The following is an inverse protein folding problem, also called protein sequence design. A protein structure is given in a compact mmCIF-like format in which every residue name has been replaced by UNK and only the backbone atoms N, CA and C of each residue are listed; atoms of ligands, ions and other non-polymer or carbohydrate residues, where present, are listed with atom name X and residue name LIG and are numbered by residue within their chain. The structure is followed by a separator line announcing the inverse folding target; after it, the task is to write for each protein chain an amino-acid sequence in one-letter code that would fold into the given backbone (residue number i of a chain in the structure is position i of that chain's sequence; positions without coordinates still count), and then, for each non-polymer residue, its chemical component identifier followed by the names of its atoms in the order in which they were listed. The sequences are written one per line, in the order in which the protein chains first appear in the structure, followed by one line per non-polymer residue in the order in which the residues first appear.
data_IF_144890434366
#
_entry.id   IF_144890434366
#
_cell.length_a   1.000
_cell.length_b   1.000
_cell.length_c   1.000
_cell.angle_alpha   90.00
_cell.angle_beta   90.00
_cell.angle_gamma   90.00
#
_symmetry.space_group_name_H-M   'P 1'
#
loop_
_entity.id
_entity.type
_entity.pdbx_description
1 polymer ?
#
# COMPACT_ATOMS: atom_id res chain seq x y z
N UNK A 1 -27.10 22.29 22.22
CA UNK A 1 -26.25 22.25 22.81
C UNK A 1 -25.69 20.94 21.45
N UNK A 2 -25.64 21.48 19.76
CA UNK A 2 -25.57 20.93 19.05
C UNK A 2 -24.24 20.08 18.93
N UNK A 3 -23.43 18.82 18.73
CA UNK A 3 -22.23 18.54 18.38
C UNK A 3 -21.43 18.98 16.67
N UNK A 4 -20.64 19.66 16.64
CA UNK A 4 -19.52 19.85 15.88
C UNK A 4 -19.11 19.17 14.98
N UNK A 5 -19.68 18.85 13.50
CA UNK A 5 -18.64 18.27 12.75
C UNK A 5 -17.70 19.41 12.34
N UNK A 6 -16.67 19.10 12.01
CA UNK A 6 -15.48 19.81 11.41
C UNK A 6 -14.84 20.63 12.04
N UNK A 7 -13.54 19.80 12.19
CA UNK A 7 -12.15 20.35 11.90
C UNK A 7 -10.56 19.98 12.83
N UNK A 8 -10.14 19.46 11.90
CA UNK A 8 -8.60 19.37 12.31
C UNK A 8 -8.02 18.36 12.79
N UNK A 9 -7.11 17.04 12.25
CA UNK A 9 -6.42 16.06 13.02
C UNK A 9 -5.00 16.61 13.64
N UNK A 10 -5.32 17.13 14.18
CA UNK A 10 -4.29 17.40 15.78
C UNK A 10 -4.54 17.50 17.11
N UNK A 11 -5.43 15.71 17.55
CA UNK A 11 -4.36 14.79 18.91
C UNK A 11 -5.51 13.84 18.47
N UNK A 12 -4.40 12.85 18.76
CA UNK A 12 -5.15 11.27 19.04
C UNK A 12 -4.18 11.00 20.28
N UNK A 13 -4.61 11.40 21.33
CA UNK A 13 -4.38 11.04 23.13
C UNK A 13 -4.35 9.42 22.53
N UNK A 14 -2.75 8.82 23.86
CA UNK A 14 -2.23 7.56 23.99
C UNK A 14 -3.40 6.59 24.25
N UNK A 15 -4.08 5.77 22.90
CA UNK A 15 -4.55 4.47 23.38
C UNK A 15 -4.48 3.51 22.13
N UNK A 16 -3.98 2.24 22.86
CA UNK A 16 -3.23 1.50 22.02
C UNK A 16 -3.91 0.88 20.99
N UNK A 17 -3.03 1.48 19.81
CA UNK A 17 -3.89 1.24 18.41
C UNK A 17 -3.73 -0.10 18.09
N UNK A 18 -5.23 -0.57 18.16
CA UNK A 18 -5.10 -1.63 17.25
C UNK A 18 -4.96 -2.19 15.76
N UNK A 19 -4.10 -3.01 15.64
CA UNK A 19 -3.22 -3.60 14.44
C UNK A 19 -4.68 -3.12 12.96
N UNK A 20 -4.75 -1.86 12.21
CA UNK A 20 -5.12 -1.74 11.10
C UNK A 20 -4.71 -2.51 9.92
N UNK A 21 -5.72 -3.70 9.31
CA UNK A 21 -4.91 -4.03 7.48
C UNK A 21 -5.32 -2.75 7.04
N UNK A 22 -4.22 -2.61 6.37
CA UNK A 22 -4.35 -1.62 5.53
C UNK A 22 -3.85 -1.87 3.91
N UNK A 23 -4.41 -1.86 2.68
CA UNK A 23 -3.89 -2.41 1.85
C UNK A 23 -3.82 -0.95 0.70
N UNK A 24 -3.08 -0.51 0.19
CA UNK A 24 -2.76 0.56 -0.77
C UNK A 24 -2.26 -0.27 -2.39
N UNK A 25 -3.35 0.88 -3.08
CA UNK A 25 -3.08 0.06 -4.39
C UNK A 25 -2.92 1.32 -5.08
N UNK A 26 -2.00 1.59 -6.25
CA UNK A 26 -1.83 2.48 -6.67
C UNK A 26 -2.02 2.26 -8.33
N UNK A 27 -2.92 2.49 -9.17
CA UNK A 27 -3.48 2.17 -10.58
C UNK A 27 -2.89 3.89 -12.05
N UNK A 28 -1.98 3.24 -12.82
CA UNK A 28 -2.28 3.98 -13.98
C UNK A 28 -3.16 3.69 -14.53
N UNK A 29 -3.79 5.48 -15.09
CA UNK A 29 -5.01 5.83 -15.26
C UNK A 29 -5.10 6.83 -15.90
N UNK A 30 -6.37 6.96 -16.89
CA UNK A 30 -6.17 8.43 -17.27
C UNK A 30 -7.24 9.16 -17.35
N UNK A 31 -7.60 10.37 -16.88
CA UNK A 31 -8.20 11.32 -16.39
C UNK A 31 -8.22 12.39 -16.70
N UNK A 32 -9.79 13.18 -17.23
CA UNK A 32 -9.66 13.79 -18.24
C UNK A 32 -8.64 14.00 -19.33
N UNK A 33 -8.51 12.95 -20.32
CA UNK A 33 -7.34 12.59 -20.84
C UNK A 33 -5.83 13.15 -20.62
N UNK A 34 -5.30 12.83 -19.25
CA UNK A 34 -4.12 13.46 -18.96
C UNK A 34 -4.08 11.80 -18.07
N UNK A 35 -2.58 11.10 -18.27
CA UNK A 35 -1.93 9.92 -17.40
C UNK A 35 -2.21 10.53 -15.25
N UNK A 36 -2.73 9.69 -14.98
CA UNK A 36 -2.56 10.13 -14.18
C UNK A 36 -2.66 8.98 -12.75
N UNK A 37 -2.07 8.91 -11.60
CA UNK A 37 -2.01 7.74 -10.88
C UNK A 37 -3.30 8.36 -9.74
N UNK A 38 -3.95 7.02 -9.85
CA UNK A 38 -5.02 7.23 -8.88
C UNK A 38 -4.70 5.62 -7.35
N UNK A 39 -4.48 6.53 -6.42
CA UNK A 39 -4.10 5.70 -5.07
C UNK A 39 -5.53 5.14 -4.51
N UNK A 40 -5.47 3.89 -4.18
CA UNK A 40 -6.84 3.58 -3.80
C UNK A 40 -6.56 2.59 -2.19
N UNK A 41 -6.55 3.03 -1.08
CA UNK A 41 -6.42 3.12 0.58
C UNK A 41 -7.68 2.41 0.85
N UNK A 42 -7.36 0.66 1.17
CA UNK A 42 -8.14 0.14 1.82
C UNK A 42 -7.83 -0.18 3.45
N UNK A 43 -8.75 0.18 4.02
CA UNK A 43 -8.92 -0.04 5.86
C UNK A 43 -9.55 -0.70 6.12
N UNK A 44 -9.04 -1.80 7.32
CA UNK A 44 -9.94 -2.22 8.07
C UNK A 44 -9.99 -2.53 9.58
N UNK A 45 -10.65 -1.68 10.12
CA UNK A 45 -10.80 -1.58 12.03
C UNK A 45 -11.67 -3.07 12.27
N UNK A 46 -11.94 -3.36 13.34
CA UNK A 46 -12.78 -3.82 14.27
C UNK A 46 -14.08 -3.80 13.63
N UNK A 47 -14.70 -2.64 13.20
CA UNK A 47 -15.81 -2.77 13.59
C UNK A 47 -16.40 -1.76 12.16
N UNK A 48 -15.23 -1.63 11.25
CA UNK A 48 -15.55 -0.99 9.71
C UNK A 48 -14.52 -1.54 8.68
N UNK A 49 -14.91 -1.06 7.55
CA UNK A 49 -14.04 -0.86 6.09
C UNK A 49 -13.94 0.20 5.95
N UNK A 50 -12.80 0.71 5.44
CA UNK A 50 -13.44 2.02 4.82
C UNK A 50 -12.29 2.38 3.63
N UNK A 51 -12.62 3.06 2.45
CA UNK A 51 -11.69 3.03 1.23
C UNK A 51 -11.99 4.66 0.91
N UNK A 52 -10.34 5.27 0.74
CA UNK A 52 -9.40 6.55 0.15
C UNK A 52 -9.34 6.51 -1.48
N UNK A 53 -9.55 6.90 -1.73
CA UNK A 53 -9.27 7.25 -3.21
C UNK A 53 -8.91 8.82 -3.47
N UNK A 54 -7.30 8.64 -3.77
CA UNK A 54 -7.24 9.64 -3.37
C UNK A 54 -5.95 10.16 -5.59
N UNK A 55 -5.65 11.04 -5.85
CA UNK A 55 -5.22 11.23 -7.02
C UNK A 55 -4.04 12.54 -6.81
N UNK A 56 -2.90 13.28 -7.04
CA UNK A 56 -2.29 13.44 -6.63
C UNK A 56 -3.02 15.42 -7.20
N UNK A 57 -2.49 16.26 -6.45
CA UNK A 57 -3.44 17.43 -6.58
C UNK A 57 -4.64 17.61 -7.58
N UNK A 58 -4.95 17.03 -7.04
CA UNK A 58 -6.60 16.47 -7.63
C UNK A 58 -7.67 16.32 -6.37
N UNK A 59 -7.71 15.59 -5.77
CA UNK A 59 -9.04 15.14 -4.89
C UNK A 59 -8.34 13.74 -3.41
N UNK A 60 -9.28 14.12 -2.77
CA UNK A 60 -8.87 12.50 -1.64
C UNK A 60 -10.01 12.69 -0.81
N UNK A 61 -10.76 11.40 -1.50
CA UNK A 61 -12.33 11.23 -0.76
C UNK A 61 -12.24 9.54 -0.18
N UNK A 62 -13.03 10.43 0.74
CA UNK A 62 -12.95 8.88 1.92
C UNK A 62 -14.59 8.10 1.34
N UNK A 63 -14.69 6.74 1.42
CA UNK A 63 -16.05 6.40 1.67
C UNK A 63 -16.04 5.28 2.78
N UNK A 64 -16.84 5.40 3.88
CA UNK A 64 -17.19 4.58 5.13
C UNK A 64 -17.54 3.34 4.55
N UNK A 65 -17.23 2.01 4.88
CA UNK A 65 -18.34 0.82 4.81
C UNK A 65 -18.30 0.08 5.86
N UNK A 66 -19.66 0.35 6.07
CA UNK A 66 -20.74 -0.25 7.64
C UNK A 66 -20.53 -1.72 7.05
N UNK A 67 -20.18 -2.57 8.41
CA UNK A 67 -20.55 -4.01 8.41
C UNK A 67 -21.92 -4.45 8.16
N UNK A 68 -22.31 -5.18 7.23
CA UNK A 68 -23.93 -5.55 7.54
C UNK A 68 -24.75 -5.79 8.66
N UNK A 69 -24.00 -6.05 9.71
CA UNK A 69 -24.69 -6.86 11.20
C UNK A 69 -25.10 -5.61 11.93
N UNK A 70 -24.63 -4.34 11.43
CA UNK A 70 -25.74 -3.32 11.89
C UNK A 70 -26.89 -2.76 11.22
N UNK A 71 -27.83 -3.25 11.55
CA UNK A 71 -29.40 -2.89 10.45
C UNK A 71 -29.52 -1.58 9.77
N UNK A 72 -28.96 -0.60 11.20
CA UNK A 72 -29.17 0.69 10.43
C UNK A 72 -28.52 1.16 9.84
N UNK A 73 -27.21 0.58 9.50
CA UNK A 73 -25.59 1.61 8.80
C UNK A 73 -25.98 0.21 7.55
N UNK A 74 -26.68 -0.07 6.97
CA UNK A 74 -26.87 -0.97 5.90
C UNK A 74 -26.02 -0.17 4.67
N UNK A 75 -24.39 -0.72 4.11
CA UNK A 75 -24.28 -0.33 2.64
C UNK A 75 -25.33 0.16 1.95
N UNK A 76 -26.30 1.14 1.48
CA UNK A 76 -26.20 1.51 0.04
C UNK A 76 -25.49 2.03 -0.93
N UNK A 77 -25.44 1.61 -2.35
CA UNK A 77 -24.90 1.92 -3.81
C UNK A 77 -25.56 3.70 -3.47
N UNK A 78 -23.87 4.31 -4.08
CA UNK A 78 -23.64 4.99 -3.30
C UNK A 78 -23.00 6.15 -4.69
N UNK A 79 -22.96 7.35 -4.11
CA UNK A 79 -22.27 8.45 -5.70
C UNK A 79 -22.21 9.45 -5.04
N UNK A 80 -21.11 10.24 -5.43
CA UNK A 80 -20.48 11.26 -4.90
C UNK A 80 -19.59 12.55 -5.88
N UNK A 81 -20.25 13.18 -6.00
CA UNK A 81 -19.71 14.38 -6.92
C UNK A 81 -18.77 15.59 -6.15
N UNK A 82 -17.76 15.81 -6.63
CA UNK A 82 -16.63 16.48 -6.16
C UNK A 82 -16.29 17.82 -7.17
N UNK A 83 -16.48 18.77 -6.97
CA UNK A 83 -15.85 19.93 -8.12
C UNK A 83 -14.25 20.10 -7.80
N UNK A 84 -13.50 20.36 -8.73
CA UNK A 84 -12.23 20.46 -8.05
C UNK A 84 -11.71 21.73 -8.05
N UNK A 85 -11.35 22.10 -6.70
CA UNK A 85 -11.20 23.52 -7.10
C UNK A 85 -10.11 24.43 -7.46
N UNK A 86 -9.39 23.83 -8.11
CA UNK A 86 -8.36 24.91 -8.94
C UNK A 86 -9.03 24.85 -10.30
N UNK A 87 -9.89 24.09 -11.05
CA UNK A 87 -10.55 24.16 -12.12
C UNK A 87 -12.21 24.16 -11.91
N UNK A 88 -12.57 24.90 -12.64
CA UNK A 88 -14.11 25.71 -12.24
C UNK A 88 -14.93 25.14 -13.46
N UNK A 89 -14.53 24.02 -14.23
CA UNK A 89 -14.88 23.30 -15.26
C UNK A 89 -14.69 21.67 -15.28
N UNK A 90 -14.09 21.15 -13.90
CA UNK A 90 -14.17 20.06 -13.84
C UNK A 90 -14.49 19.46 -12.94
N UNK A 91 -15.27 18.21 -13.06
CA UNK A 91 -16.62 17.58 -12.28
C UNK A 91 -15.96 16.40 -12.04
N UNK A 92 -15.95 15.82 -10.94
CA UNK A 92 -15.40 14.51 -10.73
C UNK A 92 -16.72 13.56 -10.14
N UNK A 93 -17.24 12.59 -10.60
CA UNK A 93 -18.37 11.70 -10.03
C UNK A 93 -17.55 10.45 -9.19
N UNK A 94 -17.70 9.89 -8.85
CA UNK A 94 -17.47 8.63 -8.06
C UNK A 94 -18.72 7.99 -8.01
N UNK A 95 -19.33 6.99 -7.84
CA UNK A 95 -20.04 5.83 -8.36
C UNK A 95 -19.25 4.45 -7.20
N UNK A 96 -20.20 4.16 -6.21
CA UNK A 96 -20.20 2.75 -5.61
C UNK A 96 -20.96 1.86 -5.37
N UNK A 97 -20.73 0.25 -4.66
CA UNK A 97 -21.34 -0.48 -4.53
C UNK A 97 -20.59 -1.47 -3.69
N UNK A 98 -21.18 -0.98 -2.42
CA UNK A 98 -20.08 -1.98 -1.75
C UNK A 98 -21.23 -3.01 -0.55
N UNK A 99 -22.94 -3.07 -1.02
CA UNK A 99 -23.79 -4.06 -0.29
C UNK A 99 -23.94 -4.85 -0.18
N UNK A 100 -22.95 -5.46 -1.32
CA UNK A 100 -23.04 -7.49 -1.00
C UNK A 100 -21.56 -7.52 -0.81
N UNK A 101 -21.05 -6.60 -1.07
CA UNK A 101 -19.28 -6.28 -1.21
C UNK A 101 -18.67 -7.90 -0.07
N UNK A 102 -17.84 -8.97 -0.62
CA UNK A 102 -17.30 -10.24 0.30
C UNK A 102 -16.09 -9.92 0.42
N UNK A 103 -15.60 -10.00 1.53
CA UNK A 103 -14.87 -10.01 2.20
C UNK A 103 -13.69 -11.56 2.83
N UNK A 104 -12.33 -11.67 2.24
CA UNK A 104 -11.18 -12.67 2.84
C UNK A 104 -11.05 -12.33 4.32
N UNK A 105 -11.23 -13.34 4.58
CA UNK A 105 -10.67 -13.52 6.42
C UNK A 105 -9.33 -12.18 6.49
N UNK A 106 -9.43 -11.34 7.42
CA UNK A 106 -8.36 -10.74 7.64
C UNK A 106 -8.29 -9.77 6.32
N UNK A 107 -8.75 -9.40 5.43
CA UNK A 107 -8.28 -8.57 4.37
C UNK A 107 -9.21 -7.12 4.44
N UNK A 108 -8.36 -6.24 4.05
CA UNK A 108 -9.06 -4.80 4.29
C UNK A 108 -10.07 -4.77 2.57
N UNK A 109 -8.86 -5.10 1.45
CA UNK A 109 -9.84 -4.96 0.39
C UNK A 109 -10.63 -6.23 -0.47
N UNK A 110 -12.02 -5.91 -0.69
CA UNK A 110 -13.29 -6.54 -0.78
C UNK A 110 -12.27 -7.55 -2.14
N UNK A 111 -13.05 -9.15 -1.92
CA UNK A 111 -12.69 -10.03 -2.76
C UNK A 111 -13.08 -9.54 -4.15
N UNK A 112 -14.71 -10.08 -4.42
CA UNK A 112 -15.61 -9.84 -5.11
C UNK A 112 -17.31 -9.47 -4.46
N UNK A 113 -18.44 -8.88 -5.44
CA UNK A 113 -19.16 -8.37 -4.72
C UNK A 113 -19.80 -7.12 -5.12
N UNK A 114 -18.57 -5.91 -5.72
CA UNK A 114 -18.07 -4.30 -5.73
C UNK A 114 -18.20 -3.92 -6.95
N UNK A 115 -18.12 -2.91 -7.00
CA UNK A 115 -17.85 -1.63 -7.94
C UNK A 115 -17.58 -0.49 -7.51
N UNK A 116 -16.17 0.18 -7.65
CA UNK A 116 -16.33 1.88 -8.00
C UNK A 116 -15.52 1.90 -9.21
N UNK A 117 -16.26 3.08 -9.56
CA UNK A 117 -15.83 4.04 -10.75
C UNK A 117 -16.21 5.47 -10.64
N UNK A 118 -14.94 5.97 -11.14
CA UNK A 118 -14.87 7.71 -11.65
C UNK A 118 -15.35 7.89 -12.81
N UNK A 119 -16.26 8.81 -12.93
CA UNK A 119 -16.76 9.44 -14.11
C UNK A 119 -15.84 11.07 -13.84
N UNK A 120 -15.43 11.41 -15.01
CA UNK A 120 -14.53 13.10 -15.68
C UNK A 120 -15.87 13.50 -16.55
N UNK A 121 -16.63 14.79 -15.93
CA UNK A 121 -17.09 15.46 -17.10
C UNK A 121 -18.24 14.71 -17.82
N UNK A 122 -18.78 13.82 -17.20
CA UNK A 122 -20.11 12.73 -17.83
C UNK A 122 -19.15 11.58 -18.76
N UNK A 123 -17.70 11.82 -18.95
CA UNK A 123 -17.29 10.54 -18.91
C UNK A 123 -16.64 9.04 -18.02
N UNK A 124 -17.07 8.19 -18.29
CA UNK A 124 -16.73 7.31 -16.96
C UNK A 124 -14.87 6.68 -17.63
N UNK A 125 -13.98 6.88 -17.06
CA UNK A 125 -12.59 7.08 -16.99
C UNK A 125 -11.83 5.76 -16.05
N UNK A 126 -12.28 5.26 -15.60
CA UNK A 126 -11.99 4.52 -14.77
C UNK A 126 -13.15 3.13 -13.57
N UNK A 127 -12.86 2.33 -13.64
CA UNK A 127 -13.47 0.87 -13.14
C UNK A 127 -13.03 0.36 -12.46
N UNK A 128 -13.39 -0.01 -11.19
CA UNK A 128 -12.65 -1.56 -10.39
C UNK A 128 -14.09 -2.20 -9.92
N UNK A 129 -13.93 -3.73 -10.17
CA UNK A 129 -14.62 -4.29 -9.20
C UNK A 129 -15.66 -5.54 -10.85
N UNK A 130 -16.46 -6.38 -9.99
CA UNK A 130 -17.12 -7.21 -10.62
C UNK A 130 -18.42 -6.92 -11.33
N UNK A 131 -19.26 -6.40 -10.47
CA UNK A 131 -20.37 -5.89 -10.64
C UNK A 131 -20.69 -4.65 -11.54
N UNK A 132 -20.37 -5.27 -12.92
CA UNK A 132 -20.17 -4.12 -14.06
C UNK A 132 -22.00 -3.81 -14.50
N UNK A 133 -22.77 -5.20 -14.94
CA UNK A 133 -24.11 -4.81 -15.33
C UNK A 133 -25.17 -3.81 -14.21
N UNK A 134 -24.73 -4.03 -13.02
CA UNK A 134 -25.14 -3.04 -11.90
C UNK A 134 -24.56 -1.21 -12.13
N UNK A 135 -23.51 -1.53 -12.65
CA UNK A 135 -22.49 0.08 -13.25
C UNK A 135 -22.91 0.25 -14.39
N UNK A 136 -23.21 -0.55 -15.33
CA UNK A 136 -23.93 -0.31 -16.84
C UNK A 136 -25.28 0.24 -16.36
N UNK A 137 -26.29 -0.12 -15.63
CA UNK A 137 -27.60 0.26 -15.35
C UNK A 137 -27.77 1.86 -15.05
N UNK A 138 -26.73 1.75 -13.99
CA UNK A 138 -26.47 3.34 -13.41
C UNK A 138 -26.20 4.40 -14.13
N UNK A 139 -25.22 3.68 -14.83
CA UNK A 139 -24.18 4.73 -15.60
C UNK A 139 -25.14 4.91 -17.42
N UNK A 140 -25.94 4.34 -17.37
CA UNK A 140 -26.24 4.69 -18.62
C UNK A 140 -26.59 5.34 -20.34
N UNK A 141 -26.11 7.25 -18.62
CA UNK A 141 -26.20 7.82 -20.27
C UNK A 141 -24.71 8.57 -19.84
N UNK A 142 -23.79 7.26 -19.27
CA UNK A 142 -22.40 8.21 -19.56
C UNK A 142 -21.35 7.63 -20.71
N UNK A 143 -20.71 8.44 -21.31
CA UNK A 143 -19.90 8.54 -22.25
C UNK A 143 -18.80 6.87 -21.57
N UNK A 144 -18.79 5.68 -22.43
CA UNK A 144 -17.58 4.87 -21.45
C UNK A 144 -16.02 5.49 -22.77
N UNK A 145 -15.41 5.60 -21.75
CA UNK A 145 -13.69 5.65 -22.34
C UNK A 145 -13.41 4.73 -22.95
N UNK A 146 -12.58 4.44 -24.37
CA UNK A 146 -11.89 3.29 -24.59
C UNK A 146 -11.11 2.61 -23.73
N UNK A 147 -10.32 3.43 -22.87
CA UNK A 147 -9.78 2.51 -22.07
C UNK A 147 -10.31 2.05 -20.62
N UNK A 148 -11.31 2.48 -20.93
CA UNK A 148 -12.13 1.66 -19.68
C UNK A 148 -12.45 0.14 -20.02
N UNK A 149 -12.07 -0.21 -21.31
CA UNK A 149 -12.99 -1.47 -21.95
C UNK A 149 -11.85 -2.37 -21.27
N UNK A 150 -10.69 -1.54 -20.90
CA UNK A 150 -9.49 -2.05 -20.66
C UNK A 150 -8.95 -2.38 -19.01
N UNK A 151 -8.52 -3.56 -18.27
CA UNK A 151 -8.17 -3.76 -16.66
C UNK A 151 -7.68 -2.70 -16.55
N UNK A 152 -8.20 -1.84 -15.37
CA UNK A 152 -6.81 -0.86 -14.77
C UNK A 152 -5.39 -1.18 -14.58
N UNK A 153 -4.43 -0.55 -15.34
CA UNK A 153 -2.86 -1.14 -15.47
C UNK A 153 -2.47 -0.73 -13.00
N UNK A 154 -2.77 -2.19 -12.37
CA UNK A 154 -2.15 -1.54 -11.12
C UNK A 154 -0.84 -1.70 -11.19
N UNK A 155 -0.15 -0.35 -11.02
CA UNK A 155 1.35 -0.56 -10.88
C UNK A 155 1.75 -0.73 -9.35
N UNK A 156 1.41 -0.17 -8.51
CA UNK A 156 2.27 -1.36 -6.91
C UNK A 156 0.69 -1.60 -5.78
N UNK A 157 1.33 -2.60 -5.02
CA UNK A 157 0.42 -2.81 -4.02
C UNK A 157 1.25 -2.95 -2.78
N UNK A 158 0.86 -2.19 -1.81
CA UNK A 158 1.26 -2.46 -0.11
C UNK A 158 0.48 -2.76 0.62
N UNK A 159 0.95 -3.73 1.57
CA UNK A 159 -0.08 -4.64 2.40
C UNK A 159 0.54 -4.59 3.74
N UNK A 160 -0.12 -4.30 4.71
CA UNK A 160 0.37 -4.61 6.39
C UNK A 160 -0.59 -6.26 6.70
N UNK A 161 0.12 -7.21 7.09
CA UNK A 161 -0.01 -8.39 7.23
C UNK A 161 0.26 -8.84 8.53
N UNK A 162 -0.47 -9.33 9.43
CA UNK A 162 -0.09 -9.82 10.88
C UNK A 162 0.07 -11.22 11.21
N UNK A 163 1.11 -11.45 11.95
CA UNK A 163 1.39 -13.19 11.99
C UNK A 163 2.04 -13.20 13.19
N UNK A 164 2.24 -14.64 13.37
CA UNK A 164 3.41 -15.07 14.49
C UNK A 164 4.35 -15.38 13.44
N UNK A 165 4.55 -16.27 13.01
CA UNK A 165 5.85 -16.71 12.37
C UNK A 165 5.76 -17.66 10.47
N UNK A 166 3.99 -16.94 10.25
CA UNK A 166 3.66 -17.26 9.14
C UNK A 166 2.82 -15.77 8.79
N UNK A 167 2.84 -15.75 7.33
CA UNK A 167 2.07 -14.62 6.95
C UNK A 167 1.76 -14.88 5.74
N UNK A 168 0.01 -14.28 5.39
CA UNK A 168 -0.19 -14.24 4.00
C UNK A 168 -0.58 -13.54 3.54
N UNK A 169 -0.49 -12.88 1.98
CA UNK A 169 -1.02 -12.17 1.37
C UNK A 169 -1.67 -12.83 0.24
N UNK A 170 -2.28 -11.91 -0.44
CA UNK A 170 -3.22 -12.29 -1.28
C UNK A 170 -3.28 -11.23 -2.79
N UNK A 171 -2.28 -11.68 -3.53
CA UNK A 171 -2.61 -10.31 -4.87
C UNK A 171 -2.27 -10.80 -6.34
N UNK A 172 -3.23 -9.83 -7.15
CA UNK A 172 -2.92 -10.09 -8.57
C UNK A 172 -1.77 -9.32 -9.03
N UNK A 173 -0.82 -10.11 -9.97
CA UNK A 173 0.50 -10.11 -10.53
C UNK A 173 0.79 -10.94 -11.59
N UNK A 174 1.02 -10.49 -12.71
CA UNK A 174 1.56 -11.27 -13.81
C UNK A 174 -0.53 -11.38 -14.66
N UNK A 175 -1.37 -10.82 -14.04
CA UNK A 175 -2.59 -11.37 -14.50
C UNK A 175 -3.41 -12.69 -13.82
N UNK A 176 -3.15 -12.93 -13.18
CA UNK A 176 -3.28 -13.61 -12.42
C UNK A 176 -3.68 -13.79 -10.90
N UNK A 177 -4.13 -14.10 -9.86
CA UNK A 177 -3.95 -14.35 -8.42
C UNK A 177 -3.48 -14.67 -7.71
N UNK A 178 -2.76 -14.82 -7.44
CA UNK A 178 -1.79 -15.70 -6.35
C UNK A 178 -1.75 -15.83 -4.87
N UNK A 179 -1.82 -16.63 -4.10
CA UNK A 179 -1.14 -16.69 -2.57
C UNK A 179 -0.14 -16.34 -2.09
N UNK A 180 0.79 -15.61 -1.56
CA UNK A 180 2.16 -15.81 -1.16
C UNK A 180 2.14 -15.82 0.31
N UNK A 181 2.97 -16.56 0.76
CA UNK A 181 3.08 -17.18 2.13
C UNK A 181 4.51 -17.01 2.42
N UNK A 182 4.66 -15.82 3.67
CA UNK A 182 6.38 -15.69 4.17
C UNK A 182 6.15 -16.53 5.69
N UNK A 183 6.92 -17.36 5.54
CA UNK A 183 7.32 -18.54 7.00
C UNK A 183 8.02 -17.70 7.16
N UNK A 184 8.40 -17.26 8.66
CA UNK A 184 10.07 -16.85 9.03
C UNK A 184 9.70 -17.94 10.55
N UNK A 185 10.22 -19.07 11.05
CA UNK A 185 10.94 -19.37 11.98
C UNK A 185 11.97 -20.20 11.95
N UNK A 186 12.84 -20.50 13.21
CA UNK A 186 14.01 -20.41 13.61
C UNK A 186 15.28 -20.16 12.75
N UNK A 187 15.25 -18.88 12.35
CA UNK A 187 16.09 -18.65 11.51
C UNK A 187 16.24 -18.78 9.93
N UNK A 188 15.23 -19.15 9.62
CA UNK A 188 14.84 -19.81 8.36
C UNK A 188 13.21 -18.55 7.64
N UNK A 189 13.52 -17.76 6.49
CA UNK A 189 12.59 -17.28 5.86
C UNK A 189 12.58 -18.85 5.03
N UNK A 190 11.20 -19.07 4.63
CA UNK A 190 10.39 -19.05 3.37
C UNK A 190 9.64 -18.43 2.34
N UNK A 191 9.48 -18.65 1.52
CA UNK A 191 8.60 -17.82 0.62
C UNK A 191 7.88 -19.00 -0.55
N UNK A 192 6.45 -19.17 -0.43
CA UNK A 192 5.54 -20.08 -0.58
C UNK A 192 5.31 -19.06 -1.90
N UNK A 193 4.24 -19.94 -3.16
CA UNK A 193 3.58 -19.01 -3.90
C UNK A 193 2.41 -20.17 -4.22
N UNK A 194 1.07 -19.75 -4.40
CA UNK A 194 0.72 -21.18 -4.30
C UNK A 194 0.16 -22.25 -3.02
N UNK A 195 1.08 -22.01 -2.26
CA UNK A 195 1.15 -23.20 -1.18
C UNK A 195 2.83 -23.74 -1.70
N UNK A 196 3.27 -24.19 -2.83
CA UNK A 196 4.52 -24.24 -2.76
C UNK A 196 5.62 -23.35 -2.72
N UNK A 197 6.34 -23.94 -1.69
CA UNK A 197 7.86 -23.63 -1.28
C UNK A 197 8.78 -22.80 -2.71
N UNK A 198 8.96 -21.53 -3.06
CA UNK A 198 9.59 -21.42 -4.32
C UNK A 198 11.14 -20.95 -3.61
N UNK A 199 11.21 -20.30 -2.32
CA UNK A 199 12.94 -19.89 -1.75
C UNK A 199 12.64 -20.31 -0.10
N UNK A 200 13.96 -20.73 -0.25
CA UNK A 200 14.41 -20.98 1.24
C UNK A 200 15.62 -20.58 1.46
N UNK A 201 15.64 -19.00 2.48
CA UNK A 201 16.67 -18.66 2.73
C UNK A 201 17.29 -19.30 4.42
N UNK A 202 18.36 -19.89 4.75
CA UNK A 202 19.06 -20.17 5.57
C UNK A 202 19.82 -18.97 6.67
N UNK A 203 19.76 -18.86 8.41
CA UNK A 203 20.96 -18.05 8.80
C UNK A 203 20.76 -16.97 8.48
N UNK A 204 19.15 -16.73 9.06
CA UNK A 204 18.68 -15.30 8.36
C UNK A 204 19.59 -13.70 9.67
N UNK A 205 20.27 -14.28 10.68
CA UNK A 205 20.75 -14.15 11.50
C UNK A 205 21.95 -13.03 10.70
N UNK A 206 22.62 -13.77 9.81
CA UNK A 206 23.79 -13.33 9.08
C UNK A 206 23.13 -13.10 7.29
N UNK A 207 21.94 -13.14 7.32
CA UNK A 207 21.04 -13.03 5.77
C UNK A 207 19.99 -12.08 6.11
N UNK A 208 19.65 -11.11 6.53
CA UNK A 208 19.08 -10.63 7.19
C UNK A 208 18.20 -9.71 6.53
N UNK A 209 19.10 -9.44 5.51
CA UNK A 209 19.21 -8.44 4.06
C UNK A 209 19.44 -8.96 3.09
N UNK A 210 18.93 -9.35 1.97
CA UNK A 210 19.57 -9.47 0.52
C UNK A 210 18.32 -9.46 -0.30
N UNK A 211 18.52 -10.43 -1.30
CA UNK A 211 17.23 -10.49 -2.81
C UNK A 211 17.86 -11.66 -3.26
N UNK A 212 16.77 -12.05 -4.28
CA UNK A 212 16.87 -13.43 -4.95
C UNK A 212 16.00 -13.10 -6.00
N UNK A 213 16.40 -13.93 -6.88
CA UNK A 213 14.87 -14.25 -8.25
C UNK A 213 14.54 -15.60 -7.85
N UNK A 214 13.13 -15.19 -8.01
CA UNK A 214 12.21 -16.24 -8.15
C UNK A 214 10.87 -16.67 -9.30
N UNK A 215 10.77 -17.90 -9.92
CA UNK A 215 9.81 -18.02 -11.22
C UNK A 215 8.29 -17.88 -10.65
N UNK A 216 7.39 -17.17 -11.02
CA UNK A 216 5.99 -17.25 -10.81
C UNK A 216 5.48 -17.60 -12.12
N UNK A 217 4.74 -18.98 -12.13
CA UNK A 217 3.77 -19.29 -13.97
C UNK A 217 4.80 -18.71 -15.08
N UNK A 218 6.16 -19.14 -14.54
CA UNK A 218 7.11 -18.63 -15.96
C UNK A 218 8.03 -17.46 -16.05
N UNK A 219 7.30 -16.77 -15.11
CA UNK A 219 7.67 -15.41 -15.29
C UNK A 219 8.99 -15.27 -14.04
N UNK A 220 10.01 -14.58 -14.41
CA UNK A 220 10.45 -14.00 -13.50
C UNK A 220 10.33 -12.89 -12.23
N UNK A 221 10.79 -12.97 -11.17
CA UNK A 221 10.00 -11.98 -9.98
C UNK A 221 11.28 -11.72 -9.10
N UNK A 222 11.84 -10.33 -8.90
CA UNK A 222 12.74 -10.09 -8.21
C UNK A 222 12.33 -9.90 -6.99
N UNK A 223 12.77 -10.56 -5.98
CA UNK A 223 12.29 -11.01 -4.44
C UNK A 223 13.51 -10.32 -3.38
N UNK A 224 13.03 -9.28 -2.96
CA UNK A 224 13.96 -8.56 -1.88
C UNK A 224 13.31 -8.83 -0.68
N UNK A 225 14.09 -8.52 0.48
CA UNK A 225 13.89 -8.57 2.16
C UNK A 225 14.62 -7.91 2.94
N UNK A 226 14.02 -7.25 4.04
CA UNK A 226 14.95 -6.95 5.48
C UNK A 226 14.21 -7.42 6.17
N UNK A 227 14.40 -8.32 7.63
CA UNK A 227 14.02 -9.05 8.62
C UNK A 227 14.62 -8.44 9.68
N UNK A 228 15.97 -7.16 9.31
CA UNK A 228 16.58 -6.90 10.79
C UNK A 228 15.92 -6.73 12.08
N UNK A 229 14.85 -6.08 11.65
CA UNK A 229 13.81 -5.92 13.17
C UNK A 229 13.05 -6.70 13.75
N UNK A 230 12.66 -7.85 12.87
CA UNK A 230 12.38 -9.08 12.98
C UNK A 230 13.34 -9.69 14.04
N UNK A 231 14.34 -10.57 13.30
CA UNK A 231 15.70 -11.29 13.90
C UNK A 231 16.03 -10.40 15.40
N UNK A 232 16.24 -9.15 15.61
CA UNK A 232 16.56 -8.41 16.75
C UNK A 232 15.42 -8.41 17.84
N UNK A 233 14.49 -8.61 17.13
CA UNK A 233 13.06 -8.67 18.62
C UNK A 233 13.25 -9.60 18.77
N UNK A 234 13.62 -11.08 18.36
CA UNK A 234 13.66 -12.50 18.58
C UNK A 234 14.18 -12.36 19.60
N UNK A 235 16.15 -11.58 19.21
CA UNK A 235 16.69 -11.77 20.35
C UNK A 235 17.11 -11.28 21.45
N UNK A 236 15.72 -10.67 22.04
CA UNK A 236 16.08 -9.28 23.00
C UNK A 236 14.99 -9.69 24.08
N UNK A 237 14.50 -10.60 23.52
CA UNK A 237 13.36 -10.75 24.92
C UNK A 237 12.09 -9.52 25.17
N UNK A 238 11.75 -8.74 24.43
CA UNK A 238 11.10 -7.50 25.16
C UNK A 238 10.26 -7.35 24.25
N UNK A 239 9.30 -7.53 25.08
CA UNK A 239 7.65 -7.82 24.47
C UNK A 239 7.27 -6.33 24.31
N UNK A 240 7.98 -5.25 23.81
CA UNK A 240 7.44 -4.20 24.14
C UNK A 240 7.89 -3.99 22.17
N UNK A 241 8.51 -4.41 21.72
CA UNK A 241 8.60 -4.43 21.04
C UNK A 241 7.95 -5.08 19.01
N UNK A 242 7.08 -4.42 18.30
CA UNK A 242 6.30 -5.41 17.09
C UNK A 242 7.75 -5.11 16.46
N UNK A 243 7.92 -6.48 15.94
CA UNK A 243 9.20 -6.53 15.06
C UNK A 243 8.76 -6.40 14.12
N UNK A 244 8.96 -6.22 12.85
CA UNK A 244 8.56 -6.36 11.85
C UNK A 244 9.83 -6.68 10.35
N UNK A 245 9.19 -7.62 9.72
CA UNK A 245 9.75 -8.44 8.23
C UNK A 245 9.11 -7.49 7.20
N UNK A 246 10.21 -6.85 6.17
CA UNK A 246 9.80 -5.98 4.99
C UNK A 246 9.65 -7.17 3.76
N UNK A 247 9.51 -6.90 3.01
CA UNK A 247 9.25 -7.88 1.83
C UNK A 247 8.98 -7.40 0.52
N UNK A 248 9.49 -7.50 -0.58
CA UNK A 248 9.28 -6.51 -2.19
C UNK A 248 9.43 -7.74 -3.40
N UNK A 249 8.29 -8.05 -4.10
CA UNK A 249 7.99 -9.04 -5.06
C UNK A 249 7.97 -7.87 -6.14
N UNK A 250 8.49 -7.49 -7.02
CA UNK A 250 9.48 -6.97 -8.10
C UNK A 250 9.00 -7.52 -9.72
N UNK A 251 8.12 -7.12 -10.47
CA UNK A 251 7.90 -7.71 -11.62
C UNK A 251 8.21 -6.54 -13.30
N UNK A 252 9.02 -7.31 -14.06
CA UNK A 252 9.64 -6.57 -14.90
C UNK A 252 10.42 -5.48 -14.52
N UNK A 253 10.36 -4.23 -15.20
CA UNK A 253 10.87 -2.79 -14.33
C UNK A 253 10.60 -2.71 -13.03
N UNK A 254 9.72 -3.07 -12.37
CA UNK A 254 9.03 -2.91 -11.25
C UNK A 254 8.51 -1.84 -10.94
N UNK A 255 7.29 -1.87 -10.17
CA UNK A 255 6.02 -0.89 -10.15
C UNK A 255 6.73 0.83 -9.25
N UNK A 256 5.83 1.83 -10.52
CA UNK A 256 6.25 3.04 -9.34
C UNK A 256 5.29 3.41 -7.77
N UNK A 257 6.53 3.88 -7.06
CA UNK A 257 6.57 4.24 -5.77
C UNK A 257 6.24 6.15 -5.81
N UNK A 258 5.03 6.21 -5.64
CA UNK A 258 4.72 7.92 -5.15
C UNK A 258 5.09 7.86 -3.73
N UNK A 259 5.51 9.32 -3.21
CA UNK A 259 6.24 9.51 -2.30
C UNK A 259 4.92 9.03 -1.25
N UNK A 260 5.33 8.52 -0.12
CA UNK A 260 4.64 8.19 0.62
C UNK A 260 3.29 9.58 1.44
N UNK A 261 1.89 9.57 1.24
CA UNK A 261 1.55 10.83 1.42
C UNK A 261 0.32 10.57 2.31
N UNK A 262 0.10 10.94 3.78
CA UNK A 262 -0.84 10.51 4.22
C UNK A 262 -0.64 10.25 5.86
N UNK A 263 -1.86 9.27 6.50
CA UNK A 263 -1.83 8.77 7.70
C UNK A 263 -0.76 7.54 7.76
N UNK A 264 -0.31 6.90 6.89
CA UNK A 264 0.84 5.92 7.00
C UNK A 264 2.29 6.59 7.33
N UNK A 265 2.55 8.39 6.80
CA UNK A 265 3.91 8.50 7.30
C UNK A 265 3.96 8.57 8.99
N UNK A 266 2.38 8.68 9.68
CA UNK A 266 2.27 8.67 10.68
C UNK A 266 2.58 7.91 11.99
N UNK A 267 1.91 6.66 11.23
CA UNK A 267 2.48 4.97 11.72
C UNK A 267 3.34 4.81 11.55
N UNK A 268 4.21 5.20 10.67
CA UNK A 268 5.76 4.93 10.75
C UNK A 268 6.60 5.72 11.66
N UNK A 269 6.27 7.36 11.74
CA UNK A 269 6.87 8.14 12.29
C UNK A 269 6.63 8.08 13.69
N UNK A 270 6.02 7.41 14.50
CA UNK A 270 5.42 6.59 15.79
C UNK A 270 6.44 5.57 16.12
N UNK A 271 6.19 4.91 15.32
CA UNK A 271 7.68 3.44 15.27
C UNK A 271 8.85 3.92 15.49
N UNK A 272 9.15 5.19 14.76
CA UNK A 272 10.02 5.75 15.31
C UNK A 272 11.19 6.74 16.21
N UNK A 273 9.82 7.02 16.42
CA UNK A 273 10.16 7.56 17.86
C UNK A 273 9.56 7.32 18.97
N UNK A 274 8.97 6.22 19.03
CA UNK A 274 9.49 5.13 20.19
C UNK A 274 10.88 5.11 20.77
N UNK A 275 11.67 5.27 20.26
CA UNK A 275 13.40 5.42 20.80
C UNK A 275 13.95 6.93 20.82
N UNK A 276 13.01 7.64 21.15
CA UNK A 276 13.19 9.21 21.56
C UNK A 276 12.78 9.45 23.00
N UNK A 277 11.88 8.90 23.46
CA UNK A 277 11.58 9.06 24.71
C UNK A 277 11.92 8.23 26.23
N UNK A 278 12.81 8.18 26.77
CA UNK A 278 13.39 8.20 27.70
C UNK A 278 14.44 9.10 28.51
N UNK A 279 13.72 10.06 29.63
CA UNK A 279 14.46 10.32 29.95
C UNK A 279 14.26 11.56 30.47
N UNK A 280 13.95 12.37 31.00
CA UNK A 280 13.45 14.09 31.57
C UNK A 280 14.63 13.89 32.98
N UNK A 281 14.95 15.20 33.00
CA UNK A 281 15.64 16.48 33.67
C UNK A 281 17.04 16.04 34.52
N UNK A 282 18.03 16.78 33.82
CA UNK A 282 18.17 17.68 34.53
C UNK A 282 20.00 18.20 33.93
N UNK A 283 19.97 19.52 34.09
CA UNK A 283 21.48 19.93 33.69
C UNK A 283 21.89 20.12 34.44
N UNK A 284 23.41 20.70 34.80
CA UNK A 284 24.36 21.40 33.87
C UNK A 284 25.89 21.51 33.59
N UNK A 285 26.02 21.99 32.47
CA UNK A 285 27.17 22.21 32.10
C UNK A 285 28.83 21.13 32.64
N UNK A 286 29.61 21.30 31.10
CA UNK A 286 30.77 21.21 30.88
C UNK A 286 31.26 20.23 29.70
N UNK A 287 33.11 21.36 29.32
CA UNK A 287 33.08 21.02 28.13
C UNK A 287 33.57 19.88 28.06
N UNK A 288 33.80 19.26 26.68
CA UNK A 288 34.75 18.44 25.71
C UNK A 288 34.33 18.51 24.43
N UNK A 289 34.76 18.43 23.32
CA UNK A 289 35.05 18.63 22.19
C UNK A 289 35.22 17.08 21.73
N UNK A 290 34.21 16.58 20.96
CA UNK A 290 34.62 15.58 19.58
C UNK A 290 33.70 15.10 18.86
N UNK A 291 33.91 15.22 17.92
CA UNK A 291 33.23 15.44 16.27
C UNK A 291 31.88 14.31 15.86
N UNK A 292 30.54 15.15 15.34
CA UNK A 292 29.24 14.89 14.92
C UNK A 292 29.73 13.71 13.66
N UNK A 293 29.41 12.10 14.56
CA UNK A 293 29.03 10.88 13.66
C UNK A 293 27.44 11.39 13.26
N UNK A 294 27.20 10.61 11.53
CA UNK A 294 26.27 11.35 10.89
C UNK A 294 24.54 10.84 11.29
N UNK A 295 23.54 11.76 10.86
CA UNK A 295 22.18 11.52 11.16
C UNK A 295 22.03 10.26 10.31
N UNK A 296 20.94 9.59 11.13
CA UNK A 296 20.13 8.24 10.92
C UNK A 296 19.28 8.25 9.83
N UNK A 297 19.15 8.50 8.63
CA UNK A 297 18.26 8.85 7.42
C UNK A 297 18.57 7.52 6.85
N UNK A 298 17.48 6.31 7.08
CA UNK A 298 18.00 4.81 6.37
C UNK A 298 16.05 4.73 5.92
N UNK A 299 16.05 5.77 5.06
CA UNK A 299 14.80 5.55 4.39
C UNK A 299 15.27 6.09 2.64
N UNK A 300 15.55 5.61 1.58
CA UNK A 300 15.89 5.90 0.76
C UNK A 300 17.36 6.22 0.27
N UNK A 301 18.51 5.80 0.10
CA UNK A 301 19.41 6.08 -0.95
C UNK A 301 20.16 4.64 -1.27
N UNK A 302 19.30 4.50 -2.42
CA UNK A 302 20.13 3.85 -3.72
C UNK A 302 20.18 4.72 -4.77
N UNK A 303 21.13 5.15 -5.12
CA UNK A 303 21.58 5.79 -6.71
C UNK A 303 21.83 6.96 -6.03
N UNK A 304 23.46 7.12 -5.63
CA UNK A 304 24.47 7.98 -5.74
C UNK A 304 25.53 7.23 -6.58
N UNK A 305 25.31 8.11 -8.12
CA UNK A 305 26.64 8.09 -9.12
C UNK A 305 27.80 8.37 -8.21
N UNK A 306 28.56 8.10 -8.13
CA UNK A 306 30.31 8.31 -7.84
C UNK A 306 30.22 9.28 -9.20
N UNK A 307 30.66 10.41 -8.86
CA UNK A 307 31.20 11.62 -9.53
C UNK A 307 32.71 11.50 -10.15
N UNK A 308 32.81 10.45 -11.38
CA UNK A 308 33.94 11.38 -11.95
C UNK A 308 33.28 10.78 -13.39
N UNK A 309 34.12 12.42 -14.06
CA UNK A 309 33.68 12.87 -15.12
C UNK A 309 34.54 11.86 -16.49
N UNK A 310 33.27 11.49 -17.13
CA UNK A 310 33.96 10.31 -18.09
C UNK A 310 32.74 10.89 -19.31
N UNK A 311 33.08 11.21 -20.36
CA UNK A 311 32.06 11.45 -21.87
C UNK A 311 31.63 9.70 -22.13
N UNK A 312 30.69 9.62 -22.17
CA UNK A 312 30.39 8.18 -23.07
C UNK A 312 28.50 8.51 -23.25
N UNK A 313 28.60 8.47 -24.64
CA UNK A 313 27.13 8.48 -24.91
C UNK A 313 26.67 6.96 -25.41
N UNK A 314 25.17 6.19 -24.08
CA UNK A 314 24.89 5.52 -24.42
C UNK A 314 23.64 5.72 -24.73
N UNK A 315 23.13 5.33 -26.10
CA UNK A 315 21.73 5.39 -26.34
C UNK A 315 20.75 4.44 -25.39
N UNK A 316 19.91 5.04 -25.20
CA UNK A 316 18.47 4.44 -24.64
C UNK A 316 17.56 3.57 -25.67
N UNK A 317 18.54 2.10 -25.85
CA UNK A 317 18.20 1.06 -26.62
C UNK A 317 16.51 0.87 -25.76
N UNK A 318 15.69 1.06 -26.48
CA UNK A 318 14.11 0.98 -26.42
C UNK A 318 13.76 -0.50 -26.79
N UNK A 319 14.20 -1.32 -26.37
CA UNK A 319 13.75 -3.11 -26.15
C UNK A 319 12.13 -2.84 -25.77
N UNK A 320 11.69 -2.46 -27.36
CA UNK A 320 10.32 -3.25 -27.75
C UNK A 320 10.02 -4.28 -27.19
N UNK A 321 9.87 -4.94 -26.14
CA UNK A 321 9.26 -6.22 -26.03
C UNK A 321 7.66 -5.70 -25.48
N UNK A 322 6.53 -6.24 -26.15
CA UNK A 322 5.26 -5.79 -25.90
C UNK A 322 4.79 -5.93 -24.28
N UNK A 323 3.69 -4.91 -23.78
CA UNK A 323 2.95 -4.83 -23.23
C UNK A 323 3.33 -5.84 -21.99
N UNK A 324 3.93 -5.34 -20.33
CA UNK A 324 3.53 -5.42 -19.60
C UNK A 324 4.38 -4.38 -18.63
N UNK A 325 4.02 -3.70 -18.10
CA UNK A 325 4.16 -2.49 -17.22
C UNK A 325 4.70 -3.12 -16.03
N UNK A 326 5.65 -2.77 -15.22
CA UNK A 326 6.51 -2.86 -14.00
C UNK A 326 4.89 -3.02 -12.84
N UNK A 327 5.07 -3.75 -12.27
CA UNK A 327 4.23 -4.13 -10.63
C UNK A 327 5.57 -4.54 -9.61
N UNK A 328 5.16 -3.94 -8.49
CA UNK A 328 5.60 -3.73 -7.33
C UNK A 328 4.75 -4.36 -6.33
N UNK A 329 4.81 -5.38 -5.41
CA UNK A 329 4.20 -6.00 -3.86
C UNK A 329 5.02 -5.58 -3.17
N UNK A 330 4.43 -4.62 -1.82
CA UNK A 330 5.15 -4.65 -1.01
C UNK A 330 4.42 -5.16 0.32
N UNK A 331 4.96 -5.81 0.79
CA UNK A 331 4.87 -6.51 2.50
C UNK A 331 5.21 -6.10 3.76
N UNK A 332 4.79 -5.69 4.52
CA UNK A 332 4.83 -5.16 5.80
C UNK A 332 4.67 -6.32 6.89
N UNK A 333 5.30 -7.66 7.23
CA UNK A 333 5.04 -8.36 8.23
C UNK A 333 5.08 -7.88 9.44
N UNK A 334 4.05 -7.96 10.77
CA UNK A 334 3.83 -7.59 11.55
C UNK A 334 3.80 -9.00 12.73
N UNK A 335 4.49 -9.06 13.72
CA UNK A 335 4.49 -9.91 14.56
C UNK A 335 3.43 -9.30 15.45
N UNK A 336 2.49 -10.57 15.50
CA UNK A 336 1.43 -10.37 16.53
C UNK A 336 1.70 -10.99 18.02
N UNK A 337 1.06 -10.48 19.10
CA UNK A 337 1.18 -10.56 20.51
C UNK A 337 0.23 -11.77 20.38
#
# INVERSE_FOLDING_TARGET
MIPACFSQPSNLSSTSQVPQNLITCIYHTQLWDSPTYLTLTWSKTHFSHSLTVYAADSFSITISLYPSTFSFFRNRPGSKSVYLTHHHRQRIKLYWDFTRADFAENSAEPESSFYIAISCNGKLEFILGDLMDELAKRCSGLFMARQVLLEPTLLSRREHVFGHKSYVSRAKFLGSKHEIGIDCNGGVLKVKVDGQTSLVIKRLAWKFRGNERIYVNGNEVEFFWDVFNWVNSENNNNNNTNGHGVFIFQVGDGGVWPEMVGPEKRLMRKSLSSLAAGGSSSAPMASASLSPSPSCSSVLQWAEESNDGGRSSCSSSTRSCGSNGGFSLLLYAWKKD
#
